data_IF_953794158432
#
_entry.id   IF_953794158432
#
_cell.length_a   1.000
_cell.length_b   1.000
_cell.length_c   1.000
_cell.angle_alpha   90.00
_cell.angle_beta   90.00
_cell.angle_gamma   90.00
#
_symmetry.space_group_name_H-M   'P 1'
#
loop_
_entity.id
_entity.type
_entity.pdbx_description
1 polymer ?
#
# COMPACT_ATOMS: atom_id res chain seq x y z
N UNK A 1 14.31 9.32 1.09
CA UNK A 1 13.94 8.31 0.13
C UNK A 1 14.55 8.12 -1.55
N UNK A 2 15.78 8.04 -1.87
CA UNK A 2 15.67 8.42 -3.33
C UNK A 2 15.62 7.29 -4.13
N UNK A 3 15.36 6.21 -4.02
CA UNK A 3 14.87 4.87 -4.51
C UNK A 3 14.16 5.05 -5.44
N UNK A 4 13.40 6.04 -4.97
CA UNK A 4 11.40 5.92 -5.75
C UNK A 4 11.76 6.54 -7.08
N UNK A 5 12.71 6.68 -7.48
CA UNK A 5 13.02 7.96 -9.02
C UNK A 5 13.33 7.35 -10.18
N UNK A 6 13.87 5.96 -10.01
CA UNK A 6 14.22 4.76 -10.76
C UNK A 6 13.49 4.49 -11.80
N UNK A 7 13.37 4.57 -13.10
CA UNK A 7 12.79 3.66 -14.05
C UNK A 7 12.68 2.98 -14.26
N UNK A 8 14.01 2.11 -14.00
CA UNK A 8 14.19 0.60 -14.50
C UNK A 8 13.49 -0.38 -13.54
N UNK A 9 12.14 -1.13 -13.85
CA UNK A 9 11.27 -2.30 -13.44
C UNK A 9 11.89 -3.08 -12.68
N UNK A 10 13.29 -3.34 -12.91
CA UNK A 10 14.06 -4.28 -12.21
C UNK A 10 14.12 -3.97 -10.71
N UNK A 11 14.89 -2.28 -10.57
CA UNK A 11 15.16 -1.77 -9.13
C UNK A 11 13.91 -1.59 -8.55
N UNK A 12 12.83 -1.43 -9.25
CA UNK A 12 11.56 -0.88 -8.50
C UNK A 12 11.14 -2.16 -8.24
N UNK A 13 10.79 -2.97 -9.08
CA UNK A 13 10.28 -4.61 -8.31
C UNK A 13 11.70 -5.22 -7.11
N UNK A 14 12.53 -4.51 -7.36
CA UNK A 14 13.25 -5.07 -6.20
C UNK A 14 12.93 -4.19 -4.96
N UNK A 15 13.05 -2.99 -5.18
CA UNK A 15 12.29 -1.64 -3.74
C UNK A 15 11.48 -2.90 -3.32
N UNK A 16 10.04 -2.79 -4.19
CA UNK A 16 8.92 -3.63 -3.80
C UNK A 16 8.79 -4.79 -2.65
N UNK A 17 9.57 -5.34 -3.85
CA UNK A 17 10.27 -6.20 -2.92
C UNK A 17 10.83 -6.59 -1.35
N UNK A 18 11.43 -5.43 -1.53
CA UNK A 18 12.56 -5.33 -0.23
C UNK A 18 11.69 -4.86 1.01
N UNK A 19 10.24 -3.84 0.22
CA UNK A 19 9.15 -2.96 1.23
C UNK A 19 8.00 -4.17 1.52
N UNK A 20 7.84 -4.99 0.94
CA UNK A 20 6.91 -6.38 1.19
C UNK A 20 7.68 -7.48 1.92
N UNK A 21 8.98 -7.68 1.49
CA UNK A 21 9.71 -8.62 2.76
C UNK A 21 10.73 -8.33 4.08
N UNK A 22 10.71 -7.62 3.69
CA UNK A 22 11.66 -6.51 5.27
C UNK A 22 10.64 -6.14 6.42
N UNK A 23 9.39 -6.12 6.31
CA UNK A 23 8.85 -5.57 7.06
C UNK A 23 7.86 -7.04 8.18
N UNK A 24 8.43 -7.82 7.58
CA UNK A 24 8.64 -8.97 8.61
C UNK A 24 9.47 -9.04 10.13
N UNK A 25 10.98 -8.18 9.67
CA UNK A 25 11.40 -7.84 11.06
C UNK A 25 11.33 -6.42 11.34
N UNK A 26 10.56 -5.25 11.26
CA UNK A 26 10.50 -4.17 11.26
C UNK A 26 9.89 -4.26 13.12
N UNK A 27 9.86 -3.15 13.89
CA UNK A 27 9.15 -2.94 15.29
C UNK A 27 7.99 -1.93 14.72
N UNK A 28 6.52 -1.96 15.64
CA UNK A 28 5.81 -1.12 15.59
C UNK A 28 5.43 0.16 14.55
N UNK A 29 6.33 0.77 15.32
CA UNK A 29 6.94 2.18 15.05
C UNK A 29 7.42 2.56 13.88
N UNK A 30 8.39 1.11 13.11
CA UNK A 30 8.76 1.83 11.84
C UNK A 30 7.63 1.06 10.71
N UNK A 31 6.65 0.37 11.40
CA UNK A 31 5.56 0.01 9.85
C UNK A 31 4.67 0.94 10.38
N UNK A 32 4.74 1.81 11.54
CA UNK A 32 4.13 3.14 11.26
C UNK A 32 4.04 3.98 10.59
N UNK A 33 5.37 4.24 10.79
CA UNK A 33 6.01 5.19 10.16
C UNK A 33 5.60 5.12 8.42
N UNK A 34 6.09 4.32 7.63
CA UNK A 34 6.46 3.38 6.75
C UNK A 34 4.97 3.53 6.08
N UNK A 35 3.61 3.07 6.86
CA UNK A 35 2.26 3.23 6.44
C UNK A 35 1.71 4.74 6.33
N UNK A 36 2.26 5.77 7.34
CA UNK A 36 2.12 6.77 7.24
C UNK A 36 2.92 7.91 5.79
N UNK A 37 3.93 7.34 5.60
CA UNK A 37 4.95 7.76 4.36
C UNK A 37 4.08 7.70 3.01
N UNK A 38 3.51 6.05 3.78
CA UNK A 38 2.58 5.20 1.98
C UNK A 38 1.34 6.30 2.05
N UNK A 39 0.83 6.50 2.56
CA UNK A 39 -0.18 7.05 2.82
C UNK A 39 -0.48 7.95 2.18
N UNK A 40 0.35 9.32 2.66
CA UNK A 40 0.51 11.26 2.53
C UNK A 40 0.81 11.10 1.40
N UNK A 41 2.21 9.98 0.73
CA UNK A 41 2.86 10.30 -0.59
C UNK A 41 2.61 9.85 -1.58
N UNK A 42 1.58 9.11 -1.86
CA UNK A 42 0.80 8.14 -2.83
C UNK A 42 0.51 9.04 -3.83
N UNK A 43 0.06 10.58 -3.65
CA UNK A 43 -0.40 11.37 -4.96
C UNK A 43 1.17 11.97 -5.38
N UNK A 44 2.02 12.28 -4.97
CA UNK A 44 3.31 12.62 -5.46
C UNK A 44 4.18 11.94 -6.57
N UNK A 45 3.58 11.04 -6.50
CA UNK A 45 4.26 9.87 -7.75
C UNK A 45 3.48 10.09 -8.77
N UNK A 46 3.98 10.50 -9.94
CA UNK A 46 3.52 10.37 -11.62
C UNK A 46 3.39 9.09 -11.81
N UNK A 47 5.10 8.14 -11.40
CA UNK A 47 4.97 7.01 -11.94
C UNK A 47 3.77 6.08 -11.64
N UNK A 48 2.93 5.46 -12.71
CA UNK A 48 2.36 4.50 -12.38
C UNK A 48 2.91 2.94 -11.46
N UNK A 49 3.97 3.05 -12.27
CA UNK A 49 4.65 1.70 -11.17
C UNK A 49 4.78 2.17 -9.56
N UNK A 50 5.12 3.02 -9.36
CA UNK A 50 5.29 3.82 -8.40
C UNK A 50 3.91 3.72 -7.36
N UNK A 51 3.11 3.80 -8.26
CA UNK A 51 1.36 3.94 -7.43
C UNK A 51 0.94 2.53 -7.19
N UNK A 52 0.85 1.51 -8.19
CA UNK A 52 0.71 0.23 -8.04
C UNK A 52 1.54 -0.32 -6.89
N UNK A 53 2.52 -0.16 -7.18
CA UNK A 53 3.51 -1.10 -5.91
C UNK A 53 3.86 -0.36 -4.57
N UNK A 54 3.01 0.20 -4.28
CA UNK A 54 2.48 1.39 -3.21
C UNK A 54 1.45 0.64 -2.87
N UNK A 55 0.14 0.41 -3.67
CA UNK A 55 -1.02 -0.55 -3.19
C UNK A 55 -0.72 -1.59 -2.70
N UNK A 56 -0.23 -2.66 -3.61
CA UNK A 56 -0.09 -3.59 -3.20
C UNK A 56 0.94 -4.09 -2.00
N UNK A 57 1.99 -2.82 -1.21
CA UNK A 57 2.42 -2.57 -0.11
C UNK A 57 1.58 -2.40 0.98
N UNK A 58 1.09 -1.78 0.48
CA UNK A 58 -0.31 -1.28 1.58
C UNK A 58 -1.38 -2.50 1.72
N UNK A 59 -1.88 -3.45 1.54
CA UNK A 59 -2.53 -4.57 1.17
C UNK A 59 -1.68 -5.65 1.82
N UNK A 60 -0.83 -5.70 1.83
CA UNK A 60 0.29 -6.67 2.44
C UNK A 60 0.87 -6.10 3.84
N UNK A 61 1.28 -4.83 4.46
CA UNK A 61 1.53 -4.79 5.62
C UNK A 61 0.03 -4.67 6.23
N UNK A 62 -1.15 -4.06 5.72
CA UNK A 62 -2.34 -3.75 6.53
C UNK A 62 -2.67 -4.81 7.41
N UNK A 63 -2.41 -6.31 7.37
CA UNK A 63 -2.83 -7.44 8.19
C UNK A 63 -2.07 -6.92 9.99
N UNK A 64 -0.97 -6.68 9.72
CA UNK A 64 -0.33 -6.12 11.05
C UNK A 64 -0.50 -4.75 11.82
N UNK A 65 -1.49 -4.16 11.11
CA UNK A 65 -1.65 -2.83 11.02
C UNK A 65 -2.81 -2.90 12.63
N UNK A 66 -2.72 -1.90 13.44
CA UNK A 66 -3.71 -1.12 14.51
C UNK A 66 -4.61 -1.02 13.86
N UNK A 67 -6.13 -0.95 14.45
CA UNK A 67 -7.67 -0.38 13.94
C UNK A 67 -7.35 0.85 13.44
N UNK A 68 -7.05 1.70 14.11
CA UNK A 68 -7.06 2.88 13.33
C UNK A 68 -6.03 3.49 12.12
N UNK A 69 -4.79 2.48 12.13
CA UNK A 69 -4.07 2.29 10.46
C UNK A 69 -4.70 1.55 9.57
N UNK A 70 -5.69 0.54 10.31
CA UNK A 70 -6.05 -0.57 9.42
C UNK A 70 -7.28 0.34 8.10
N UNK A 71 -8.11 0.95 9.39
CA UNK A 71 -8.99 1.16 8.97
C UNK A 71 -8.18 2.90 7.42
N UNK A 72 -7.14 3.55 7.70
CA UNK A 72 -7.16 4.40 7.20
C UNK A 72 -6.29 3.99 6.06
N UNK A 73 -5.83 2.88 5.66
CA UNK A 73 -5.22 2.00 5.05
C UNK A 73 -6.28 1.61 3.89
N UNK A 74 -7.22 0.85 4.13
CA UNK A 74 -8.96 0.56 3.48
C UNK A 74 -8.78 2.03 2.86
N UNK A 75 -9.74 2.77 3.62
CA UNK A 75 -9.70 4.08 2.90
C UNK A 75 -9.03 5.02 1.91
N UNK A 76 -7.88 4.57 2.07
CA UNK A 76 -6.62 5.05 1.12
C UNK A 76 -6.86 4.01 -0.25
N UNK A 77 -6.86 2.94 -0.05
CA UNK A 77 -7.30 1.76 -1.28
C UNK A 77 -8.19 1.99 -2.00
N UNK A 78 -9.57 2.06 -0.82
CA UNK A 78 -10.70 2.55 -1.44
C UNK A 78 -10.87 4.21 -2.55
N UNK A 79 -10.32 5.06 -1.72
CA UNK A 79 -9.82 6.23 -2.58
C UNK A 79 -9.15 5.99 -4.21
N UNK A 80 -8.02 5.17 -4.11
CA UNK A 80 -7.67 4.27 -5.50
C UNK A 80 -8.14 4.28 -6.49
N UNK A 81 -9.51 3.05 -5.84
CA UNK A 81 -10.74 2.50 -6.99
C UNK A 81 -11.15 3.26 -7.62
N UNK A 82 -11.51 4.31 -6.31
CA UNK A 82 -12.92 5.47 -6.76
C UNK A 82 -12.12 6.53 -7.80
N UNK A 83 -11.19 6.37 -7.92
CA UNK A 83 -10.52 7.75 -9.14
C UNK A 83 -10.70 7.94 -10.46
N UNK A 84 -11.40 8.28 -11.22
CA UNK A 84 -11.13 8.03 -12.36
C UNK A 84 -10.14 8.29 -13.27
N UNK A 85 -9.18 8.91 -12.61
CA UNK A 85 -8.45 9.96 -13.45
C UNK A 85 -7.00 9.00 -13.42
N UNK A 86 -6.65 8.13 -12.40
CA UNK A 86 -5.95 6.56 -11.84
C UNK A 86 -5.93 6.01 -12.96
N UNK A 87 -4.49 5.28 -13.10
CA UNK A 87 -4.16 4.44 -14.24
C UNK A 87 -5.17 3.00 -13.99
N UNK A 88 -5.51 2.42 -14.55
CA UNK A 88 -6.43 1.06 -14.37
C UNK A 88 -5.41 0.06 -13.83
N UNK A 89 -4.24 -0.05 -14.08
CA UNK A 89 -3.36 -0.67 -13.70
C UNK A 89 -3.23 -0.62 -11.85
N UNK A 90 -3.21 0.76 -11.36
CA UNK A 90 -3.19 1.22 -10.13
C UNK A 90 -4.52 0.89 -9.41
N UNK A 91 -5.51 0.90 -10.45
CA UNK A 91 -7.12 0.95 -9.77
C UNK A 91 -7.40 -0.94 -9.39
N UNK A 92 -6.48 -1.79 -10.33
CA UNK A 92 -6.97 -2.71 -10.12
C UNK A 92 -5.81 -3.52 -9.08
N UNK A 93 -5.04 -2.74 -8.38
CA UNK A 93 -3.55 -3.47 -7.64
C UNK A 93 -4.56 -2.39 -5.90
N UNK A 94 -5.46 -1.60 -6.48
CA UNK A 94 -6.07 -0.89 -5.12
C UNK A 94 -6.98 -2.31 -4.46
N UNK A 95 -7.90 -2.64 -5.45
CA UNK A 95 -9.05 -3.81 -5.72
C UNK A 95 -8.12 -5.18 -5.18
N UNK A 96 -7.56 -5.47 -5.48
CA UNK A 96 -6.42 -7.03 -4.97
C UNK A 96 -5.89 -6.17 -3.70
N UNK A 97 -5.74 -5.82 -3.52
CA UNK A 97 -5.54 -5.13 -2.00
C UNK A 97 -5.73 -5.23 -1.03
N UNK A 98 -7.46 -4.60 -1.68
CA UNK A 98 -8.88 -4.73 -0.73
C UNK A 98 -9.26 -6.15 -0.73
N UNK A 99 -9.49 -7.23 -1.84
CA UNK A 99 -9.66 -8.80 -1.43
C UNK A 99 -8.52 -9.17 -0.28
N UNK A 100 -6.97 -8.78 -0.07
CA UNK A 100 -6.09 -9.22 0.69
C UNK A 100 -6.83 -9.35 2.21
N UNK A 101 -7.13 -7.94 2.56
CA UNK A 101 -7.65 -7.46 3.51
C UNK A 101 -8.55 -7.58 4.24
N UNK A 102 -10.04 -8.03 3.15
CA UNK A 102 -10.71 -8.51 3.57
C UNK A 102 -11.33 -9.38 4.77
N UNK A 103 -10.55 -10.09 4.96
CA UNK A 103 -11.01 -11.49 6.34
C UNK A 103 -11.12 -10.62 7.49
N UNK A 104 -9.53 -9.45 7.60
CA UNK A 104 -9.49 -8.40 8.55
C UNK A 104 -10.89 -7.60 8.77
N UNK A 105 -11.25 -7.02 7.69
CA UNK A 105 -12.60 -6.56 7.88
C UNK A 105 -13.11 -7.04 8.59
N UNK A 106 -13.84 -8.15 8.11
CA UNK A 106 -14.99 -9.32 8.34
C UNK A 106 -14.78 -9.17 10.08
N UNK A 107 -13.69 -9.48 10.51
CA UNK A 107 -12.84 -9.35 12.02
C UNK A 107 -13.44 -8.26 12.99
N UNK A 108 -13.16 -7.29 11.93
CA UNK A 108 -13.32 -5.94 12.88
C UNK A 108 -14.70 -5.43 12.69
N UNK A 109 -15.71 -5.35 11.90
CA UNK A 109 -16.65 -5.61 11.68
C UNK A 109 -17.71 -6.70 11.88
N UNK A 110 -17.47 -7.56 12.88
CA UNK A 110 -18.66 -8.39 12.95
C UNK A 110 -19.81 -7.93 13.69
N UNK A 111 -21.16 -7.53 12.99
CA UNK A 111 -22.30 -7.58 13.56
C UNK A 111 -22.95 -8.86 13.75
#
# INVERSE_FOLDING_TARGET
MKGLKHNKSRVHKLYVALLTIIPIKWNQTQLDNLVAYLIQNGHKYKNKNVRYSRAESLGRIAMKLNSQQFKNTVKCLMNGINNDKENPFVQKYCAYSLERVLPKMKGIWKC
#
